data_IF_393246013075
#
_entry.id   IF_393246013075
#
_cell.length_a   1.000
_cell.length_b   1.000
_cell.length_c   1.000
_cell.angle_alpha   90.00
_cell.angle_beta   90.00
_cell.angle_gamma   90.00
#
_symmetry.space_group_name_H-M   'P 1'
#
loop_
_entity.id
_entity.type
_entity.pdbx_description
1 polymer ?
#
# COMPACT_ATOMS: atom_id res chain seq x y z
N UNK A 1 -16.47 17.79 5.98
CA UNK A 1 -17.74 16.23 5.32
C UNK A 1 -16.15 15.22 5.35
N UNK A 2 -15.81 14.51 6.46
CA UNK A 2 -15.05 13.39 5.78
C UNK A 2 -16.04 12.05 5.23
N UNK A 3 -15.08 11.95 4.22
CA UNK A 3 -16.40 10.76 3.29
C UNK A 3 -16.08 9.53 4.03
N UNK A 4 -15.09 8.59 4.83
CA UNK A 4 -15.29 7.49 5.43
C UNK A 4 -16.71 7.63 6.34
N UNK A 5 -17.35 8.50 6.77
CA UNK A 5 -18.42 8.01 7.67
C UNK A 5 -20.30 8.13 6.89
N UNK A 6 -19.59 8.16 5.33
CA UNK A 6 -20.75 7.39 4.82
C UNK A 6 -20.44 6.54 3.85
N UNK A 7 -19.15 6.46 3.33
CA UNK A 7 -18.75 5.36 3.08
C UNK A 7 -18.16 4.23 3.14
N UNK A 8 -18.02 4.18 4.80
CA UNK A 8 -16.89 3.03 5.33
C UNK A 8 -15.71 3.24 5.40
N UNK A 9 -14.53 2.53 5.68
CA UNK A 9 -13.26 2.56 5.56
C UNK A 9 -13.08 2.66 4.05
N UNK A 10 -11.51 3.36 3.66
CA UNK A 10 -11.13 3.98 2.58
C UNK A 10 -10.71 2.78 1.98
N UNK A 11 -10.27 1.88 0.90
CA UNK A 11 -9.73 1.24 0.44
C UNK A 11 -8.40 1.24 0.52
N UNK A 12 -7.68 0.17 0.74
CA UNK A 12 -6.49 0.08 0.80
C UNK A 12 -5.50 -0.35 -0.18
N UNK A 13 -4.76 0.87 -0.74
CA UNK A 13 -3.89 1.45 -1.90
C UNK A 13 -1.96 1.34 -1.70
N UNK A 14 -1.56 0.54 -2.63
CA UNK A 14 -0.09 0.16 -2.60
C UNK A 14 0.38 1.08 -3.82
N UNK A 15 1.00 2.00 -3.96
CA UNK A 15 1.27 2.82 -4.84
C UNK A 15 2.77 2.05 -4.92
N UNK A 16 3.29 1.91 -6.38
CA UNK A 16 4.83 1.78 -6.24
C UNK A 16 5.06 2.75 -7.36
N UNK A 17 6.18 3.74 -6.92
CA UNK A 17 6.93 4.80 -7.50
C UNK A 17 8.24 4.21 -8.55
N UNK A 18 8.20 3.07 -9.47
CA UNK A 18 8.80 2.71 -9.42
C UNK A 18 9.16 2.52 -11.00
N UNK A 19 10.74 2.82 -11.98
CA UNK A 19 10.33 2.91 -13.28
C UNK A 19 10.23 1.53 -14.09
N UNK A 20 10.54 1.29 -15.27
CA UNK A 20 10.62 0.37 -15.67
C UNK A 20 11.39 -0.73 -15.12
N UNK A 21 10.87 -1.79 -14.86
CA UNK A 21 11.55 -2.96 -14.38
C UNK A 21 10.60 -4.28 -14.58
N UNK A 22 11.17 -5.37 -14.31
CA UNK A 22 11.04 -6.98 -14.45
C UNK A 22 9.73 -7.03 -13.57
N UNK A 23 9.12 -8.11 -13.74
CA UNK A 23 8.30 -8.58 -12.98
C UNK A 23 8.88 -9.25 -11.55
N UNK A 24 9.65 -9.99 -11.91
CA UNK A 24 10.44 -10.20 -10.82
C UNK A 24 11.27 -8.86 -9.62
N UNK A 25 11.40 -7.79 -10.26
CA UNK A 25 12.29 -6.55 -9.52
C UNK A 25 10.55 -6.16 -8.51
N UNK A 26 9.64 -6.20 -8.92
CA UNK A 26 7.82 -5.78 -8.08
C UNK A 26 8.00 -7.02 -7.21
N UNK A 27 8.34 -8.83 -7.78
CA UNK A 27 8.20 -9.69 -6.34
C UNK A 27 9.40 -9.50 -5.66
N UNK A 28 10.41 -9.21 -5.54
CA UNK A 28 11.30 -8.72 -4.56
C UNK A 28 11.34 -7.51 -4.21
N UNK A 29 10.68 -7.02 -4.63
CA UNK A 29 10.36 -5.35 -4.01
C UNK A 29 9.05 -5.73 -2.59
N UNK A 30 8.20 -5.99 -3.21
CA UNK A 30 7.12 -6.79 -1.97
C UNK A 30 7.50 -7.67 -0.98
N UNK A 31 8.57 -8.63 -1.14
CA UNK A 31 9.45 -9.22 -0.07
C UNK A 31 10.12 -8.53 0.40
N UNK A 32 10.59 -7.32 -0.15
CA UNK A 32 11.59 -6.44 0.97
C UNK A 32 10.76 -6.03 2.19
N UNK A 33 9.55 -4.93 1.37
CA UNK A 33 8.92 -4.52 2.15
C UNK A 33 7.59 -4.98 3.10
N UNK A 34 7.77 -6.32 2.96
CA UNK A 34 6.51 -7.29 3.71
C UNK A 34 6.36 -7.08 5.07
N UNK A 35 6.90 -6.41 6.06
CA UNK A 35 6.48 -5.84 7.24
C UNK A 35 5.99 -4.93 7.46
N UNK A 36 6.46 -3.52 6.48
CA UNK A 36 5.49 -2.24 6.23
C UNK A 36 4.17 -2.35 5.62
N UNK A 37 4.05 -3.42 4.58
CA UNK A 37 2.70 -3.75 4.36
C UNK A 37 2.20 -4.27 5.36
N UNK A 38 2.40 -5.56 6.04
CA UNK A 38 1.84 -5.83 7.28
C UNK A 38 1.51 -4.36 7.96
N UNK A 39 2.01 -3.95 8.74
CA UNK A 39 1.85 -2.64 9.44
C UNK A 39 1.00 -2.30 8.66
N UNK A 40 0.84 -1.72 7.36
CA UNK A 40 0.19 -0.73 6.30
C UNK A 40 -1.32 -1.21 6.85
N UNK A 41 -1.46 -3.06 6.48
CA UNK A 41 -3.07 -3.52 6.29
C UNK A 41 -3.23 -3.49 7.96
N UNK A 42 -2.54 -3.67 8.88
CA UNK A 42 -3.30 -3.58 10.30
C UNK A 42 -3.68 -2.35 10.81
N UNK A 43 -3.38 -1.15 10.00
CA UNK A 43 -3.85 0.18 10.39
C UNK A 43 -4.90 0.48 9.92
N UNK A 44 -6.24 0.31 10.82
CA UNK A 44 -7.24 0.61 10.23
C UNK A 44 -7.76 2.20 9.61
N UNK A 45 -6.76 3.32 9.97
CA UNK A 45 -6.99 4.32 9.58
C UNK A 45 -5.90 5.09 8.05
N UNK A 46 -4.81 3.89 8.17
CA UNK A 46 -3.78 4.14 6.83
C UNK A 46 -5.20 3.85 5.59
N UNK A 47 -4.83 4.71 4.31
CA UNK A 47 -5.49 4.09 3.07
C UNK A 47 -4.33 3.88 2.05
N UNK A 48 -3.08 4.41 1.91
CA UNK A 48 -2.15 4.66 1.12
C UNK A 48 -0.86 4.23 2.04
N UNK A 49 -0.24 3.40 1.28
CA UNK A 49 1.39 3.30 1.27
C UNK A 49 1.63 3.43 -0.09
N UNK A 50 3.13 3.73 0.12
CA UNK A 50 3.84 4.39 -0.88
C UNK A 50 5.21 3.91 -0.87
N UNK A 51 5.75 2.92 -2.01
CA UNK A 51 6.89 2.07 -2.14
C UNK A 51 8.04 3.07 -3.28
N UNK A 52 8.86 3.18 -2.95
CA UNK A 52 9.64 3.82 -3.43
C UNK A 52 10.98 3.08 -4.32
#
# INVERSE_FOLDING_TARGET
MRRSLLRGRPPKVIQLRIGNCSTMHIYDLFIREESAIKKFLNNPNEALFIIT
#
